data_IF_011602053239
#
_entry.id   IF_011602053239
#
_cell.length_a   1.000
_cell.length_b   1.000
_cell.length_c   1.000
_cell.angle_alpha   90.00
_cell.angle_beta   90.00
_cell.angle_gamma   90.00
#
_symmetry.space_group_name_H-M   'P 1'
#
loop_
_entity.id
_entity.type
_entity.pdbx_description
1 polymer ?
#
# COMPACT_ATOMS: atom_id res chain seq x y z
N UNK A 1 -1.96 2.94 54.33
CA UNK A 1 -2.39 4.60 54.69
C UNK A 1 -3.52 4.46 53.48
N UNK A 2 -4.88 4.29 53.64
CA UNK A 2 -6.39 5.14 53.97
C UNK A 2 -6.38 6.43 52.66
N UNK A 3 -7.64 6.33 52.58
CA UNK A 3 -8.75 6.18 52.98
C UNK A 3 -9.86 7.00 51.90
N UNK A 4 -11.24 6.06 51.16
CA UNK A 4 -12.11 6.42 51.02
C UNK A 4 -12.58 7.36 50.31
N UNK A 5 -13.65 6.98 49.48
CA UNK A 5 -15.18 7.55 49.67
C UNK A 5 -15.80 9.03 49.05
N UNK A 6 -16.76 8.31 48.23
CA UNK A 6 -18.13 8.42 48.19
C UNK A 6 -19.11 7.92 46.99
N UNK A 7 -19.44 7.09 47.19
CA UNK A 7 -20.95 6.40 47.65
C UNK A 7 -21.76 7.79 46.67
N UNK A 8 -22.63 7.27 45.65
CA UNK A 8 -24.48 7.22 45.93
C UNK A 8 -24.85 6.85 44.70
N UNK A 9 -25.03 5.24 44.82
CA UNK A 9 -26.64 4.96 45.12
C UNK A 9 -27.75 4.97 43.73
N UNK A 10 -27.38 3.90 42.63
CA UNK A 10 -28.60 3.61 42.58
C UNK A 10 -29.28 2.42 42.93
N UNK A 11 -30.62 2.62 43.45
CA UNK A 11 -31.02 1.30 44.45
C UNK A 11 -32.16 0.43 43.85
N UNK A 12 -31.73 -0.24 42.47
CA UNK A 12 -33.01 -1.22 41.96
C UNK A 12 -32.94 -2.26 41.94
N UNK A 13 -33.86 -2.65 42.95
CA UNK A 13 -34.39 -4.20 43.35
C UNK A 13 -34.45 -4.93 42.44
N UNK A 14 -33.80 -5.65 42.05
CA UNK A 14 -34.19 -6.60 40.95
C UNK A 14 -34.56 -8.02 42.06
N UNK A 15 -35.67 -8.32 42.10
CA UNK A 15 -36.24 -9.38 43.00
C UNK A 15 -36.00 -10.77 41.85
N UNK A 16 -34.90 -11.76 43.25
CA UNK A 16 -34.18 -12.79 42.74
C UNK A 16 -35.68 -13.72 42.53
N UNK A 17 -36.37 -13.54 41.11
CA UNK A 17 -36.46 -14.47 40.81
C UNK A 17 -35.48 -15.50 39.63
N UNK A 18 -35.74 -16.52 40.69
CA UNK A 18 -35.09 -17.86 40.39
C UNK A 18 -35.88 -18.42 39.88
N UNK A 19 -35.89 -18.10 38.09
CA UNK A 19 -36.28 -19.22 37.07
C UNK A 19 -35.18 -20.60 37.05
N UNK A 20 -36.33 -21.48 37.49
CA UNK A 20 -35.24 -22.81 37.22
C UNK A 20 -35.18 -23.18 35.98
N UNK A 21 -34.36 -22.39 35.32
CA UNK A 21 -33.82 -23.11 33.85
C UNK A 21 -34.19 -24.68 34.40
N UNK A 22 -34.97 -24.98 33.40
CA UNK A 22 -34.47 -26.63 32.81
C UNK A 22 -33.66 -26.61 32.27
N UNK A 23 -32.97 -27.69 32.85
CA UNK A 23 -31.89 -27.94 32.14
C UNK A 23 -32.39 -28.06 30.59
N UNK A 24 -31.88 -27.50 29.60
CA UNK A 24 -32.33 -27.67 27.57
C UNK A 24 -31.67 -29.39 27.97
N UNK A 25 -32.95 -30.30 27.15
CA UNK A 25 -32.38 -31.82 26.96
C UNK A 25 -31.65 -31.63 25.94
N UNK A 26 -30.06 -32.43 26.23
CA UNK A 26 -28.95 -32.16 25.37
C UNK A 26 -29.22 -32.41 23.87
N UNK A 27 -29.84 -32.77 23.29
CA UNK A 27 -30.55 -32.51 21.77
C UNK A 27 -30.67 -31.11 21.33
N UNK A 28 -31.63 -30.58 22.18
CA UNK A 28 -31.92 -28.88 21.75
C UNK A 28 -30.45 -28.04 22.41
N UNK A 29 -29.59 -27.96 22.77
CA UNK A 29 -28.22 -27.52 22.94
C UNK A 29 -27.40 -28.09 22.07
N UNK A 30 -27.47 -29.39 21.65
CA UNK A 30 -26.65 -29.59 20.49
C UNK A 30 -26.86 -29.03 19.13
N UNK A 31 -28.70 -29.09 18.85
CA UNK A 31 -28.77 -27.84 17.51
C UNK A 31 -28.66 -26.59 17.72
N UNK A 32 -28.76 -26.14 18.89
CA UNK A 32 -27.67 -24.36 19.11
C UNK A 32 -26.71 -23.94 18.97
N UNK A 33 -25.75 -25.25 19.73
CA UNK A 33 -24.41 -24.68 18.96
C UNK A 33 -24.26 -25.06 17.63
N UNK A 34 -24.76 -25.98 17.15
CA UNK A 34 -24.87 -26.49 15.39
C UNK A 34 -24.82 -25.32 14.56
N UNK A 35 -26.51 -24.54 14.69
CA UNK A 35 -26.40 -23.41 14.77
C UNK A 35 -25.51 -22.15 14.56
N UNK A 36 -24.84 -22.37 16.02
CA UNK A 36 -23.91 -20.88 16.25
C UNK A 36 -22.52 -21.25 15.36
N UNK A 37 -22.37 -22.29 15.15
CA UNK A 37 -21.31 -22.64 14.80
C UNK A 37 -21.15 -22.53 12.87
N UNK A 38 -22.46 -23.09 12.41
CA UNK A 38 -22.48 -22.14 11.19
C UNK A 38 -22.73 -21.15 10.58
N UNK A 39 -23.26 -20.26 11.53
CA UNK A 39 -23.41 -18.98 11.47
C UNK A 39 -21.87 -18.51 11.36
N UNK A 40 -21.01 -18.89 12.16
CA UNK A 40 -19.21 -18.84 12.81
C UNK A 40 -18.89 -18.59 11.27
N UNK A 41 -19.25 -19.95 10.54
CA UNK A 41 -18.30 -20.17 9.37
C UNK A 41 -18.61 -19.18 8.07
N UNK A 42 -20.02 -19.08 7.93
CA UNK A 42 -20.62 -18.29 7.34
C UNK A 42 -19.95 -17.04 7.26
N UNK A 43 -20.12 -16.41 8.57
CA UNK A 43 -19.26 -15.17 8.76
C UNK A 43 -17.80 -15.30 8.65
N UNK A 44 -17.02 -15.75 9.08
CA UNK A 44 -15.39 -16.30 8.68
C UNK A 44 -15.09 -16.54 7.44
N UNK A 45 -15.93 -17.51 5.87
CA UNK A 45 -16.01 -17.25 5.55
C UNK A 45 -16.10 -16.06 4.19
N UNK A 46 -17.10 -15.68 4.26
CA UNK A 46 -17.24 -14.17 3.99
C UNK A 46 -16.00 -12.84 4.35
N UNK A 47 -15.81 -13.31 5.29
CA UNK A 47 -14.04 -12.48 5.66
C UNK A 47 -12.93 -12.84 5.13
N UNK A 48 -12.97 -14.36 4.94
CA UNK A 48 -11.82 -14.92 4.08
C UNK A 48 -11.63 -14.04 2.49
N UNK A 49 -12.69 -14.56 2.18
CA UNK A 49 -13.17 -14.20 0.74
C UNK A 49 -13.09 -12.54 0.43
N UNK A 50 -13.51 -11.67 1.30
CA UNK A 50 -13.05 -10.24 1.63
C UNK A 50 -11.77 -10.04 1.53
N UNK A 51 -10.90 -10.54 1.97
CA UNK A 51 -10.02 -10.53 2.32
C UNK A 51 -8.72 -10.63 1.46
N UNK A 52 -9.06 -12.21 0.53
CA UNK A 52 -8.35 -12.71 -0.73
C UNK A 52 -8.72 -11.55 -2.06
N UNK A 53 -10.15 -10.53 -1.91
CA UNK A 53 -10.38 -10.13 -2.95
C UNK A 53 -9.54 -8.47 -2.57
N UNK A 54 -9.38 -8.41 -1.38
CA UNK A 54 -8.40 -6.81 -1.10
C UNK A 54 -7.09 -6.94 -1.02
N UNK A 55 -6.72 -8.28 -0.87
CA UNK A 55 -5.50 -8.73 -1.49
C UNK A 55 -4.97 -8.87 -2.97
N UNK A 56 -5.98 -9.07 -3.80
CA UNK A 56 -5.69 -9.24 -5.05
C UNK A 56 -5.79 -7.50 -5.62
N UNK A 57 -6.57 -7.16 -5.04
CA UNK A 57 -6.86 -5.88 -5.64
C UNK A 57 -5.66 -4.71 -5.45
N UNK A 58 -5.00 -5.09 -4.18
CA UNK A 58 -3.52 -4.36 -3.74
C UNK A 58 -2.45 -4.83 -4.54
N UNK A 59 -2.30 -6.16 -4.92
CA UNK A 59 -1.59 -6.70 -6.68
C UNK A 59 -1.69 -5.93 -7.79
N UNK A 60 -3.04 -5.69 -7.98
CA UNK A 60 -3.28 -4.95 -9.24
C UNK A 60 -2.92 -3.31 -9.19
N UNK A 61 -3.00 -2.61 -7.69
CA UNK A 61 -2.59 -1.77 -7.72
C UNK A 61 -1.32 -1.73 -7.77
N UNK A 62 -0.45 -2.26 -7.38
CA UNK A 62 1.28 -2.84 -7.18
C UNK A 62 1.44 -2.67 -8.63
N UNK A 63 0.46 -3.39 -9.49
CA UNK A 63 0.57 -3.69 -11.02
C UNK A 63 0.53 -2.05 -11.49
N UNK A 64 -0.42 -1.46 -11.23
CA UNK A 64 -0.73 -0.26 -11.84
C UNK A 64 0.48 0.77 -11.72
N UNK A 65 0.89 1.03 -10.49
CA UNK A 65 1.92 1.97 -9.99
C UNK A 65 3.38 1.22 -11.05
N UNK A 66 3.86 -0.20 -11.20
CA UNK A 66 4.70 -0.07 -11.78
C UNK A 66 4.76 -0.08 -13.42
N UNK A 67 3.31 0.34 -13.88
CA UNK A 67 2.89 0.09 -15.32
C UNK A 67 3.06 1.85 -15.53
N UNK A 68 2.53 2.65 -14.27
CA UNK A 68 2.94 4.10 -14.34
C UNK A 68 4.17 4.21 -14.52
N UNK A 69 5.37 3.56 -13.55
CA UNK A 69 6.72 4.20 -13.29
C UNK A 69 7.26 3.72 -14.63
N UNK A 70 6.76 2.65 -15.50
CA UNK A 70 7.42 2.43 -16.91
C UNK A 70 6.96 2.96 -18.25
N UNK A 71 5.90 3.91 -18.28
CA UNK A 71 5.32 4.48 -18.97
C UNK A 71 6.50 5.98 -18.32
N UNK A 72 6.27 6.58 -17.06
CA UNK A 72 7.29 7.91 -16.75
C UNK A 72 9.04 7.81 -17.41
N UNK A 73 9.71 6.52 -17.23
CA UNK A 73 10.78 6.18 -17.77
C UNK A 73 10.61 6.62 -19.33
N UNK A 74 9.71 5.76 -20.02
CA UNK A 74 9.85 5.72 -21.17
C UNK A 74 9.78 7.50 -21.77
N UNK A 75 8.64 8.08 -21.29
CA UNK A 75 8.60 9.30 -21.59
C UNK A 75 10.02 10.59 -21.11
N UNK A 76 10.93 10.34 -20.27
CA UNK A 76 11.99 10.59 -19.76
C UNK A 76 13.11 10.43 -20.79
N UNK A 77 13.06 9.12 -21.13
CA UNK A 77 13.99 8.60 -22.86
C UNK A 77 13.77 9.87 -23.68
N UNK A 78 12.36 9.66 -24.30
CA UNK A 78 11.70 10.47 -25.71
C UNK A 78 12.44 12.55 -25.21
N UNK A 79 11.89 12.39 -24.04
CA UNK A 79 12.31 14.07 -23.55
C UNK A 79 13.63 14.76 -24.10
N UNK A 80 14.76 13.14 -23.30
CA UNK A 80 15.96 13.31 -23.31
C UNK A 80 16.70 13.26 -24.71
N UNK A 81 15.92 12.39 -25.33
CA UNK A 81 16.38 12.29 -26.81
C UNK A 81 16.22 13.74 -27.24
N UNK A 82 15.07 14.56 -27.07
CA UNK A 82 14.56 15.51 -27.89
C UNK A 82 15.85 17.19 -27.63
N UNK A 83 16.05 16.82 -26.04
CA UNK A 83 17.32 18.03 -25.70
C UNK A 83 18.20 17.51 -26.12
N UNK A 84 18.41 16.44 -26.01
CA UNK A 84 20.36 16.52 -26.28
C UNK A 84 20.52 16.34 -28.17
N UNK A 85 19.28 16.25 -28.99
CA UNK A 85 19.43 16.15 -30.91
C UNK A 85 19.07 18.13 -30.93
N UNK A 86 18.54 18.53 -30.28
CA UNK A 86 18.15 19.82 -30.12
C UNK A 86 19.44 20.58 -29.86
N UNK A 87 20.38 20.38 -28.83
CA UNK A 87 21.24 20.58 -28.72
C UNK A 87 22.29 21.85 -29.40
N UNK A 88 22.89 20.69 -30.64
CA UNK A 88 24.13 21.13 -31.51
C UNK A 88 23.25 22.47 -32.56
N UNK A 89 21.90 22.28 -32.16
CA UNK A 89 21.28 23.55 -33.69
C UNK A 89 21.32 24.86 -32.64
N UNK A 90 21.04 25.00 -31.35
CA UNK A 90 21.04 25.83 -30.13
C UNK A 90 22.70 26.30 -30.29
N UNK A 91 23.89 25.56 -30.29
CA UNK A 91 25.17 25.74 -30.26
C UNK A 91 25.40 26.71 -31.68
N UNK A 92 24.99 26.73 -32.59
CA UNK A 92 25.41 27.50 -34.05
C UNK A 92 24.51 28.84 -33.86
N UNK A 93 23.64 29.36 -32.67
CA UNK A 93 23.12 30.42 -32.88
C UNK A 93 23.94 30.93 -32.07
N UNK A 94 25.14 32.34 -32.76
CA UNK A 94 26.48 33.24 -32.59
C UNK A 94 25.62 34.09 -30.92
N UNK A 95 24.54 34.10 -31.26
CA UNK A 95 23.82 34.87 -30.26
C UNK A 95 24.45 34.46 -28.45
N UNK A 96 23.86 33.35 -28.67
CA UNK A 96 23.62 32.27 -27.30
C UNK A 96 25.16 32.29 -27.13
N UNK A 97 25.85 32.81 -25.97
CA UNK A 97 27.24 32.37 -25.22
C UNK A 97 27.17 30.92 -24.57
N UNK A 98 27.99 30.13 -25.06
CA UNK A 98 28.37 28.73 -24.96
C UNK A 98 28.11 28.09 -23.42
N UNK A 99 29.32 28.56 -22.45
CA UNK A 99 28.50 28.77 -21.49
C UNK A 99 27.77 28.58 -20.32
N UNK A 100 26.10 29.94 -21.05
CA UNK A 100 24.97 30.04 -20.54
C UNK A 100 24.58 28.63 -20.83
N UNK A 101 24.46 28.25 -22.50
CA UNK A 101 23.55 27.22 -22.81
C UNK A 101 24.17 26.10 -22.25
N UNK A 102 25.23 25.18 -21.86
CA UNK A 102 25.95 24.42 -21.05
C UNK A 102 25.46 24.15 -19.59
N UNK A 103 25.46 25.38 -19.02
CA UNK A 103 24.89 25.62 -17.56
C UNK A 103 23.04 25.19 -17.49
N UNK A 104 22.53 25.93 -18.60
CA UNK A 104 21.15 25.62 -18.66
C UNK A 104 20.54 24.27 -18.65
N UNK A 105 21.65 23.66 -19.95
CA UNK A 105 21.20 22.12 -20.00
C UNK A 105 21.86 21.04 -19.07
N UNK A 106 22.96 21.73 -18.51
CA UNK A 106 23.23 20.63 -16.73
C UNK A 106 22.36 20.81 -15.98
N UNK A 107 21.59 22.02 -15.90
CA UNK A 107 20.72 21.79 -14.61
C UNK A 107 19.36 21.07 -15.16
N UNK A 108 19.07 21.12 -16.44
CA UNK A 108 17.71 20.20 -16.93
C UNK A 108 18.30 18.74 -16.70
N UNK A 109 19.43 18.41 -17.34
CA UNK A 109 19.91 17.37 -17.14
C UNK A 109 19.56 16.45 -15.42
N UNK A 110 20.44 17.23 -14.85
CA UNK A 110 20.40 16.68 -13.47
C UNK A 110 19.19 16.78 -12.50
N UNK A 111 17.50 17.56 -13.21
CA UNK A 111 16.40 17.20 -12.64
C UNK A 111 16.21 16.39 -13.71
N UNK A 112 16.06 16.05 -14.65
CA UNK A 112 15.94 14.73 -15.35
C UNK A 112 16.30 13.39 -15.04
N UNK A 113 17.86 13.43 -14.59
CA UNK A 113 18.59 12.45 -13.99
C UNK A 113 18.02 12.17 -12.90
N UNK A 114 18.00 13.02 -11.62
CA UNK A 114 16.91 12.89 -10.33
C UNK A 114 15.22 12.37 -10.58
N UNK A 115 14.69 12.76 -11.14
CA UNK A 115 13.21 12.38 -11.60
C UNK A 115 13.29 10.93 -12.24
N UNK A 116 14.62 10.46 -13.35
CA UNK A 116 14.72 9.09 -13.71
C UNK A 116 15.12 8.16 -12.65
N UNK A 117 16.14 8.39 -11.40
CA UNK A 117 16.54 7.43 -10.79
C UNK A 117 15.33 7.48 -9.78
N UNK A 118 14.56 8.17 -9.41
CA UNK A 118 13.08 7.78 -8.51
C UNK A 118 12.42 6.80 -9.20
N UNK A 119 12.26 7.04 -10.44
CA UNK A 119 11.19 5.99 -11.28
C UNK A 119 12.01 4.80 -11.60
N UNK A 120 13.08 4.59 -11.21
CA UNK A 120 14.00 3.28 -11.26
C UNK A 120 13.50 2.92 -9.96
N UNK A 121 13.92 3.35 -9.14
CA UNK A 121 13.38 2.76 -7.76
C UNK A 121 12.44 2.58 -7.36
N UNK A 122 11.22 2.95 -7.96
CA UNK A 122 10.10 2.45 -7.76
C UNK A 122 9.66 0.70 -8.35
N UNK A 123 10.27 0.66 -9.56
CA UNK A 123 10.56 -0.65 -9.96
C UNK A 123 11.41 -1.32 -8.91
N UNK A 124 12.05 -1.05 -8.39
CA UNK A 124 13.15 -1.76 -7.16
C UNK A 124 12.43 -2.80 -6.48
N UNK A 125 12.66 -4.22 -6.03
CA UNK A 125 11.48 -5.53 -5.98
C UNK A 125 12.37 -5.27 -3.66
N UNK A 126 11.16 -4.65 -3.58
CA UNK A 126 11.61 -4.37 -1.68
C UNK A 126 10.61 -5.85 -1.64
N UNK A 127 11.73 -6.07 -0.33
CA UNK A 127 11.65 -7.10 0.73
C UNK A 127 9.72 -7.04 0.98
N UNK A 128 8.71 -7.91 1.52
CA UNK A 128 7.45 -7.78 2.04
C UNK A 128 7.37 -9.15 3.01
N UNK A 129 6.39 -9.06 3.63
CA UNK A 129 5.82 -10.38 4.47
C UNK A 129 5.09 -11.26 3.37
N UNK A 130 5.88 -12.51 3.89
CA UNK A 130 4.66 -13.57 2.55
C UNK A 130 4.03 -14.64 3.69
N UNK A 131 3.57 -15.42 3.08
CA UNK A 131 2.57 -16.16 3.65
C UNK A 131 3.60 -17.85 4.58
N UNK A 132 3.37 -17.95 5.88
CA UNK A 132 3.63 -18.85 6.11
C UNK A 132 4.08 -20.59 5.13
N UNK A 133 4.96 -20.82 5.53
CA UNK A 133 5.91 -21.91 4.37
C UNK A 133 3.83 -23.20 5.08
N UNK A 134 4.05 -24.12 4.02
CA UNK A 134 3.20 -24.91 4.38
C UNK A 134 3.78 -26.40 5.38
N UNK A 135 5.39 -26.02 5.51
CA UNK A 135 5.90 -27.34 6.55
C UNK A 135 5.33 -26.12 7.93
N UNK A 136 5.64 -25.05 7.82
CA UNK A 136 5.53 -24.32 9.02
C UNK A 136 4.27 -24.06 9.81
N UNK A 137 2.89 -24.25 8.67
CA UNK A 137 1.38 -23.85 8.73
C UNK A 137 1.53 -24.97 9.45
N UNK A 138 1.38 -26.42 8.94
CA UNK A 138 1.22 -28.07 9.32
C UNK A 138 1.80 -28.20 10.47
N UNK A 139 2.95 -27.54 11.12
CA UNK A 139 4.00 -27.30 12.22
C UNK A 139 2.94 -26.85 13.63
N UNK A 140 2.50 -25.39 13.10
CA UNK A 140 1.30 -24.62 13.58
C UNK A 140 -0.01 -25.48 14.16
N UNK A 141 -0.61 -26.31 13.12
CA UNK A 141 -1.67 -26.73 13.45
C UNK A 141 -1.67 -27.92 14.48
N UNK A 142 -0.49 -28.44 14.16
CA UNK A 142 0.25 -29.89 15.01
C UNK A 142 0.17 -29.80 16.43
N UNK A 143 0.80 -28.31 16.23
CA UNK A 143 1.37 -28.08 17.87
C UNK A 143 -0.21 -27.18 18.64
N UNK A 144 -0.91 -26.65 17.98
CA UNK A 144 -1.95 -25.97 18.59
C UNK A 144 -3.09 -27.03 18.06
N UNK A 145 -3.23 -28.27 18.16
CA UNK A 145 -4.20 -28.96 17.84
C UNK A 145 -5.79 -28.50 17.97
N UNK A 146 -5.52 -28.12 19.53
CA UNK A 146 -6.92 -27.93 20.25
C UNK A 146 -7.54 -26.71 19.69
N UNK A 147 -6.64 -25.86 19.27
CA UNK A 147 -7.40 -24.42 18.36
C UNK A 147 -7.79 -24.72 17.28
N UNK A 148 -7.44 -25.98 16.77
CA UNK A 148 -8.11 -26.10 15.34
C UNK A 148 -9.13 -27.24 14.72
N UNK A 149 -10.13 -26.69 15.91
CA UNK A 149 -11.18 -27.73 15.54
C UNK A 149 -12.69 -27.67 15.02
N UNK A 150 -12.45 -26.14 14.29
CA UNK A 150 -13.48 -25.54 13.65
C UNK A 150 -13.25 -25.04 12.54
N UNK A 151 -13.94 -25.24 11.26
CA UNK A 151 -13.76 -24.40 10.09
C UNK A 151 -13.12 -22.86 10.72
N UNK A 152 -14.26 -22.22 11.35
CA UNK A 152 -13.75 -20.55 11.49
C UNK A 152 -12.55 -20.54 12.00
N UNK A 153 -12.26 -21.52 12.77
CA UNK A 153 -10.39 -21.25 13.93
C UNK A 153 -9.43 -21.20 12.77
N UNK A 154 -9.56 -22.04 11.54
CA UNK A 154 -8.35 -22.52 10.48
C UNK A 154 -8.90 -20.77 9.72
N UNK A 155 -10.05 -20.33 9.50
CA UNK A 155 -10.00 -18.97 8.50
C UNK A 155 -10.05 -17.92 9.73
N UNK A 156 -10.05 -17.98 10.93
CA UNK A 156 -9.20 -17.04 11.54
C UNK A 156 -8.08 -16.97 11.22
N UNK A 157 -7.37 -17.87 11.56
CA UNK A 157 -5.98 -17.92 11.32
C UNK A 157 -5.35 -17.55 9.36
N UNK A 158 -5.88 -17.90 9.14
CA UNK A 158 -5.82 -17.45 7.29
C UNK A 158 -6.25 -15.62 7.29
N UNK A 159 -7.16 -15.28 7.79
CA UNK A 159 -7.51 -13.90 7.82
C UNK A 159 -5.86 -13.24 8.29
N UNK A 160 -5.52 -13.56 9.59
CA UNK A 160 -4.69 -12.56 10.13
C UNK A 160 -3.26 -13.04 9.22
N UNK A 161 -2.94 -13.86 8.52
CA UNK A 161 -2.14 -14.47 8.03
C UNK A 161 -1.82 -12.95 6.51
N UNK A 162 -3.00 -13.01 6.43
CA UNK A 162 -3.50 -12.65 5.22
C UNK A 162 -3.49 -10.75 5.40
N UNK A 163 -3.96 -10.53 6.54
CA UNK A 163 -4.18 -9.09 7.40
C UNK A 163 -2.63 -8.32 6.99
N UNK A 164 -1.83 -9.42 7.51
CA UNK A 164 -0.15 -9.07 7.58
C UNK A 164 0.50 -8.94 6.31
N UNK A 165 0.15 -9.71 5.58
CA UNK A 165 1.00 -9.67 4.07
C UNK A 165 0.45 -8.37 3.31
N UNK A 166 -1.32 -8.00 3.54
CA UNK A 166 -2.02 -6.96 2.95
C UNK A 166 -1.24 -5.81 3.40
N UNK A 167 -1.23 -5.84 4.68
CA UNK A 167 -0.50 -4.59 5.66
C UNK A 167 0.82 -4.11 5.28
N UNK A 168 1.69 -4.91 4.79
CA UNK A 168 3.19 -4.96 4.38
C UNK A 168 3.03 -4.31 2.93
N UNK A 169 2.13 -5.13 1.95
CA UNK A 169 2.13 -4.56 0.65
C UNK A 169 1.60 -3.20 0.51
N UNK A 170 0.64 -2.48 0.89
CA UNK A 170 0.00 -1.35 1.43
C UNK A 170 0.70 -0.27 1.60
N UNK A 171 1.89 -0.57 2.70
CA UNK A 171 2.56 0.24 2.73
C UNK A 171 3.86 0.35 1.91
N UNK A 172 4.08 -1.17 0.87
CA UNK A 172 5.25 -0.40 0.26
C UNK A 172 4.38 0.47 -1.08
N UNK A 173 3.33 -0.05 -1.41
CA UNK A 173 2.60 0.74 -2.03
C UNK A 173 3.07 2.13 -2.15
N UNK A 174 2.52 2.83 -0.63
CA UNK A 174 2.27 4.21 -0.66
C UNK A 174 3.81 4.47 -0.50
N UNK A 175 4.80 3.90 -0.32
CA UNK A 175 6.12 4.52 -1.03
C UNK A 175 6.11 4.77 -1.97
N UNK A 176 5.78 3.41 -3.03
CA UNK A 176 5.79 3.64 -4.45
C UNK A 176 4.97 4.82 -4.65
N UNK A 177 3.70 4.95 -4.42
CA UNK A 177 3.55 6.36 -5.10
C UNK A 177 4.43 7.65 -4.70
N UNK A 178 4.57 7.46 -3.47
CA UNK A 178 5.41 8.74 -2.90
C UNK A 178 6.69 9.26 -3.84
N UNK A 179 6.92 7.79 -4.36
CA UNK A 179 8.39 7.85 -4.99
C UNK A 179 7.89 8.70 -6.44
N UNK A 180 6.81 7.59 -7.09
CA UNK A 180 6.28 8.35 -8.33
C UNK A 180 5.97 9.91 -8.39
N UNK A 181 5.49 10.58 -7.27
CA UNK A 181 4.94 11.73 -7.00
C UNK A 181 6.26 12.71 -7.57
N UNK A 182 6.97 12.69 -6.59
CA UNK A 182 8.39 12.91 -6.43
C UNK A 182 9.39 12.94 -7.83
N UNK A 183 9.00 12.43 -8.11
CA UNK A 183 9.63 11.89 -9.67
C UNK A 183 8.62 12.86 -10.55
N UNK A 184 7.13 12.88 -10.86
CA UNK A 184 6.48 13.44 -11.51
C UNK A 184 7.14 14.55 -11.28
N UNK A 185 7.24 15.56 -9.73
CA UNK A 185 7.20 16.86 -9.46
C UNK A 185 8.67 17.25 -9.98
N UNK A 186 9.87 16.26 -10.29
CA UNK A 186 11.30 16.78 -10.78
C UNK A 186 11.27 17.02 -12.12
N UNK A 187 10.20 16.04 -13.07
CA UNK A 187 10.04 16.07 -14.31
C UNK A 187 9.19 17.58 -14.80
N UNK A 188 8.18 18.04 -13.83
CA UNK A 188 7.74 19.27 -14.12
C UNK A 188 8.63 20.39 -13.95
N UNK A 189 9.36 19.85 -13.08
CA UNK A 189 10.14 21.03 -12.92
C UNK A 189 11.44 20.93 -13.93
N UNK A 190 12.03 20.29 -14.52
CA UNK A 190 12.77 20.38 -15.78
C UNK A 190 11.84 20.63 -16.68
N UNK A 191 10.56 20.25 -17.56
CA UNK A 191 10.07 20.85 -18.55
C UNK A 191 9.58 22.59 -17.94
N UNK A 192 9.50 22.86 -17.29
CA UNK A 192 9.76 24.37 -16.84
C UNK A 192 10.93 24.93 -16.94
N UNK A 193 11.84 23.99 -16.72
CA UNK A 193 12.94 25.21 -16.72
C UNK A 193 13.56 25.31 -18.44
N UNK A 194 13.36 24.15 -19.51
CA UNK A 194 13.57 24.41 -20.49
C UNK A 194 12.22 25.28 -21.44
N UNK A 195 10.91 25.87 -20.62
CA UNK A 195 9.79 26.48 -21.21
C UNK A 195 10.75 27.94 -20.97
N UNK A 196 11.32 28.09 -19.60
CA UNK A 196 11.59 29.63 -19.31
C UNK A 196 12.97 29.62 -20.19
N UNK A 197 14.01 28.90 -20.06
CA UNK A 197 15.42 29.39 -20.94
C UNK A 197 15.18 29.79 -22.38
N UNK A 198 13.76 28.82 -23.30
CA UNK A 198 13.51 29.64 -24.43
C UNK A 198 12.76 30.73 -24.77
N UNK A 199 12.00 31.10 -23.85
CA UNK A 199 11.35 32.30 -23.78
C UNK A 199 12.43 33.28 -23.21
N UNK A 200 13.19 33.39 -22.14
CA UNK A 200 14.14 33.81 -22.09
C UNK A 200 15.37 34.63 -23.52
N UNK A 201 15.65 33.14 -24.19
CA UNK A 201 15.96 32.95 -25.52
C UNK A 201 15.28 33.95 -26.41
N UNK A 202 14.15 33.81 -26.20
CA UNK A 202 13.41 34.87 -27.44
C UNK A 202 13.23 36.17 -26.93
N UNK A 203 13.41 36.66 -25.91
CA UNK A 203 13.68 37.83 -25.36
C UNK A 203 14.52 38.70 -25.34
N UNK A 204 15.84 38.01 -25.93
CA UNK A 204 16.91 38.59 -25.76
C UNK A 204 17.72 38.35 -27.45
N UNK A 205 16.52 38.31 -28.20
CA UNK A 205 16.59 37.62 -29.60
C UNK A 205 15.55 39.24 -29.82
N UNK A 206 14.75 39.70 -29.36
CA UNK A 206 13.65 40.50 -29.71
C UNK A 206 14.21 42.42 -29.53
#
# INVERSE_FOLDING_TARGET
>A
MKQRKKHQSCKLRCKKKVICENPLNDEEQTSYLDEQQKLADFMMGNVKEFGKYSFELEEKREQSLINQSTQMVTAFSVFSIAIYTLLPVFQNIPIIPFFKLLFCVGIVTIFLLASLVLAVLVQWRFKYYTMKNIEEFYKSVNEEHENYTTQAQFDIQWKDQLKDIHLSKFKLNNRRVKLIKASMVLFFIAVGTVILSVIGIAFIMI
#
